data_IF_365982103162
#
_entry.id   IF_365982103162
#
_cell.length_a   1.000
_cell.length_b   1.000
_cell.length_c   1.000
_cell.angle_alpha   90.00
_cell.angle_beta   90.00
_cell.angle_gamma   90.00
#
_symmetry.space_group_name_H-M   'P 1'
#
loop_
_entity.id
_entity.type
_entity.pdbx_description
1 polymer ?
#
# COMPACT_ATOMS: atom_id res chain seq x y z
N UNK A 1 -82.34 14.66 37.14
CA UNK A 1 -81.30 14.01 37.64
C UNK A 1 -80.94 12.75 36.44
N UNK A 2 -80.27 12.87 35.75
CA UNK A 2 -79.92 11.70 34.25
C UNK A 2 -80.01 12.55 33.15
N UNK A 3 -79.05 13.45 32.79
CA UNK A 3 -78.18 13.50 31.46
C UNK A 3 -76.74 14.04 31.21
N UNK A 4 -76.03 13.48 31.95
CA UNK A 4 -74.47 13.84 32.30
C UNK A 4 -73.24 12.88 32.35
N UNK A 5 -74.04 11.60 31.49
CA UNK A 5 -73.48 10.46 31.54
C UNK A 5 -73.01 9.62 30.13
N UNK A 6 -73.66 10.35 29.36
CA UNK A 6 -73.48 9.68 27.89
C UNK A 6 -71.87 10.43 27.40
N UNK A 7 -71.60 11.39 27.37
CA UNK A 7 -70.85 12.48 26.79
C UNK A 7 -69.45 12.20 27.09
N UNK A 8 -69.94 11.78 28.50
CA UNK A 8 -68.33 11.24 29.07
C UNK A 8 -67.62 9.91 28.56
N UNK A 9 -68.54 9.36 28.09
CA UNK A 9 -67.98 8.12 27.57
C UNK A 9 -67.66 7.93 25.71
N UNK A 10 -68.21 8.61 25.18
CA UNK A 10 -67.77 8.99 23.69
C UNK A 10 -66.76 9.59 23.66
N UNK A 11 -66.39 10.65 24.76
CA UNK A 11 -65.23 11.33 24.38
C UNK A 11 -63.89 10.13 24.73
N UNK A 12 -64.14 9.42 25.70
CA UNK A 12 -62.94 8.91 26.27
C UNK A 12 -62.54 7.91 25.30
N UNK A 13 -64.09 7.30 24.14
CA UNK A 13 -63.85 6.09 23.35
C UNK A 13 -62.97 6.89 22.23
N UNK A 14 -63.02 8.38 22.10
CA UNK A 14 -62.73 9.59 20.20
C UNK A 14 -61.21 9.41 20.67
N UNK A 15 -61.13 9.73 22.12
CA UNK A 15 -59.50 9.64 22.72
C UNK A 15 -58.35 8.75 22.45
N UNK A 16 -59.51 7.77 22.99
CA UNK A 16 -59.02 5.93 22.74
C UNK A 16 -57.88 5.60 21.79
N UNK A 17 -58.83 6.29 20.92
CA UNK A 17 -58.83 5.85 19.09
C UNK A 17 -57.76 6.72 18.51
N UNK A 18 -57.66 7.94 18.90
CA UNK A 18 -56.43 8.71 18.21
C UNK A 18 -55.63 8.42 18.88
N UNK A 19 -55.33 7.92 20.01
CA UNK A 19 -53.75 7.82 20.95
C UNK A 19 -53.29 6.67 20.30
N UNK A 20 -54.20 5.57 19.78
CA UNK A 20 -53.84 4.40 18.81
C UNK A 20 -53.31 4.46 17.75
N UNK A 21 -53.72 5.55 17.01
CA UNK A 21 -53.64 5.19 15.88
C UNK A 21 -52.03 6.34 15.62
N UNK A 22 -51.83 7.28 16.46
CA UNK A 22 -50.58 7.88 16.67
C UNK A 22 -49.57 7.29 16.96
N UNK A 23 -49.54 5.99 17.79
CA UNK A 23 -48.99 5.20 18.00
C UNK A 23 -48.01 4.14 17.00
N UNK A 24 -49.66 3.59 16.52
CA UNK A 24 -49.18 2.70 15.43
C UNK A 24 -48.43 3.38 14.39
N UNK A 25 -49.20 4.82 13.74
CA UNK A 25 -47.89 5.83 12.77
C UNK A 25 -46.62 5.73 13.26
N UNK A 26 -46.36 6.08 14.60
CA UNK A 26 -44.92 6.39 15.26
C UNK A 26 -44.04 4.95 15.31
N UNK A 27 -44.96 3.47 15.81
CA UNK A 27 -44.18 2.85 15.26
C UNK A 27 -43.59 2.01 14.43
N UNK A 28 -44.58 2.79 12.99
CA UNK A 28 -44.28 1.95 11.76
C UNK A 28 -43.39 3.24 10.98
N UNK A 29 -43.00 4.67 11.85
CA UNK A 29 -41.96 5.16 10.99
C UNK A 29 -40.94 5.22 11.79
N UNK A 30 -40.75 4.82 13.13
CA UNK A 30 -40.15 4.21 13.66
C UNK A 30 -39.23 3.38 13.59
N UNK A 31 -40.23 2.08 12.89
CA UNK A 31 -39.40 0.73 12.68
C UNK A 31 -39.04 0.72 11.36
N UNK A 32 -39.55 1.65 10.53
CA UNK A 32 -38.67 2.01 9.22
C UNK A 32 -37.64 2.55 9.36
N UNK A 33 -37.69 3.61 10.02
CA UNK A 33 -36.13 4.69 10.76
C UNK A 33 -35.01 3.35 10.64
N UNK A 34 -35.66 2.47 11.62
CA UNK A 34 -34.44 1.50 12.71
C UNK A 34 -34.29 0.70 11.55
N UNK A 35 -34.83 0.07 10.39
CA UNK A 35 -34.61 -0.80 9.65
C UNK A 35 -33.70 0.11 8.31
N UNK A 36 -33.77 0.99 7.84
CA UNK A 36 -33.16 2.04 7.18
C UNK A 36 -31.69 2.07 7.92
N UNK A 37 -31.76 2.64 8.74
CA UNK A 37 -30.39 2.94 9.68
C UNK A 37 -29.71 2.11 10.15
N UNK A 38 -30.38 0.84 10.37
CA UNK A 38 -29.40 -0.50 10.70
C UNK A 38 -28.65 -1.25 9.64
N UNK A 39 -29.23 -0.95 8.21
CA UNK A 39 -29.00 -1.64 7.10
C UNK A 39 -27.63 -0.11 6.61
N UNK A 40 -28.04 0.77 7.00
CA UNK A 40 -26.74 1.63 6.43
C UNK A 40 -25.81 1.67 7.29
N UNK A 41 -26.01 1.34 8.75
CA UNK A 41 -24.73 1.20 9.65
C UNK A 41 -23.86 -0.64 9.03
N UNK A 42 -24.78 -1.35 8.90
CA UNK A 42 -24.23 -2.47 8.35
C UNK A 42 -23.55 -2.13 7.06
N UNK A 43 -23.58 -1.50 5.82
CA UNK A 43 -22.72 -1.62 4.78
C UNK A 43 -21.87 -0.25 5.11
N UNK A 44 -22.03 0.88 5.87
CA UNK A 44 -20.98 1.53 5.89
C UNK A 44 -19.84 0.82 7.04
N UNK A 45 -20.22 0.09 7.51
CA UNK A 45 -19.37 -0.59 8.26
C UNK A 45 -18.03 -2.15 7.73
N UNK A 46 -19.19 -2.58 6.86
CA UNK A 46 -18.58 -3.61 5.81
C UNK A 46 -17.29 -2.65 4.69
N UNK A 47 -17.65 -1.79 3.98
CA UNK A 47 -16.92 -0.68 3.47
C UNK A 47 -15.72 -0.36 4.58
N UNK A 48 -15.99 0.23 5.77
CA UNK A 48 -14.84 0.38 6.39
C UNK A 48 -13.67 -0.17 6.22
N UNK A 49 -14.23 -1.78 6.66
CA UNK A 49 -13.55 -2.67 7.23
C UNK A 49 -12.66 -3.49 5.64
N UNK A 50 -13.47 -3.45 4.90
CA UNK A 50 -13.05 -3.92 3.21
C UNK A 50 -11.86 -2.90 3.23
N UNK A 51 -11.83 -1.17 2.98
CA UNK A 51 -10.93 -0.67 2.80
C UNK A 51 -10.00 -0.48 3.81
N UNK A 52 -10.26 -0.65 5.12
CA UNK A 52 -9.29 -0.95 6.21
C UNK A 52 -8.27 -2.24 5.43
N UNK A 53 -9.08 -3.35 5.18
CA UNK A 53 -8.19 -4.58 4.58
C UNK A 53 -7.19 -4.25 3.61
N UNK A 54 -8.03 -3.63 2.37
CA UNK A 54 -7.01 -3.41 0.87
C UNK A 54 -5.84 -2.45 1.74
N UNK A 55 -6.11 -1.48 2.86
CA UNK A 55 -4.97 -0.41 2.94
C UNK A 55 -3.82 -1.14 3.62
N UNK A 56 -3.97 -2.54 4.46
CA UNK A 56 -3.38 -2.86 5.59
C UNK A 56 -2.61 -3.67 4.52
N UNK A 57 -3.62 -4.90 3.14
CA UNK A 57 -2.94 -5.74 2.56
C UNK A 57 -2.29 -4.64 1.93
N UNK A 58 -2.10 -3.32 1.19
CA UNK A 58 -1.07 -2.64 0.29
C UNK A 58 -0.09 -2.46 0.57
N UNK A 59 -0.20 -1.83 2.41
CA UNK A 59 1.02 -1.92 3.03
C UNK A 59 1.94 -2.63 3.30
N UNK A 60 1.40 -3.64 3.76
CA UNK A 60 2.30 -4.75 3.75
C UNK A 60 3.17 -5.34 2.50
N UNK A 61 2.30 -5.45 1.53
CA UNK A 61 3.06 -6.24 0.02
C UNK A 61 3.91 -4.92 -0.73
N UNK A 62 3.55 -3.61 -0.27
CA UNK A 62 4.62 -2.79 -0.41
C UNK A 62 5.90 -2.83 0.28
N UNK A 63 5.79 -3.02 1.09
CA UNK A 63 6.93 -3.28 2.58
C UNK A 63 7.70 -4.61 2.11
N UNK A 64 7.04 -5.90 1.74
CA UNK A 64 7.65 -6.86 1.56
C UNK A 64 8.40 -6.88 -0.08
N UNK A 65 8.00 -6.25 -1.33
CA UNK A 65 8.42 -5.67 -2.24
C UNK A 65 9.61 -4.72 -2.00
N UNK A 66 9.52 -3.68 -1.86
CA UNK A 66 10.55 -2.68 -0.77
C UNK A 66 12.07 -3.62 -0.02
N UNK A 67 11.66 -4.52 0.44
CA UNK A 67 12.60 -5.50 1.57
C UNK A 67 13.04 -6.58 0.41
N UNK A 68 12.48 -6.89 -0.39
CA UNK A 68 13.42 -8.21 -1.48
C UNK A 68 13.56 -7.49 -2.76
N UNK A 69 13.38 -5.82 -3.01
CA UNK A 69 14.27 -5.22 -3.83
C UNK A 69 15.79 -4.72 -3.02
N UNK A 70 16.00 -4.53 -1.66
CA UNK A 70 17.23 -4.29 -1.35
C UNK A 70 18.14 -5.74 -0.85
N UNK A 71 17.15 -6.69 -0.57
CA UNK A 71 18.11 -8.13 -0.74
C UNK A 71 18.22 -8.43 -2.24
N UNK A 72 17.76 -8.45 -3.17
CA UNK A 72 18.56 -8.64 -4.85
C UNK A 72 19.54 -7.59 -5.22
N UNK A 73 19.30 -6.52 -4.90
CA UNK A 73 20.31 -5.43 -5.20
C UNK A 73 21.46 -5.14 -4.56
N UNK A 74 21.55 -5.82 -3.30
CA UNK A 74 22.71 -6.39 -2.63
C UNK A 74 23.27 -7.27 -2.98
N UNK A 75 22.49 -8.76 -2.95
CA UNK A 75 23.28 -10.03 -4.09
C UNK A 75 23.44 -9.27 -5.23
N UNK A 76 23.06 -9.06 -6.03
CA UNK A 76 23.15 -8.17 -7.48
C UNK A 76 25.21 -7.43 -7.07
N UNK A 77 25.21 -6.70 -6.12
CA UNK A 77 26.03 -6.25 -5.83
C UNK A 77 27.25 -6.69 -5.26
N UNK A 78 26.99 -7.90 -4.57
CA UNK A 78 28.10 -9.24 -4.12
C UNK A 78 28.63 -9.67 -5.51
N UNK A 79 27.88 -9.97 -6.44
CA UNK A 79 27.91 -10.51 -7.85
C UNK A 79 29.01 -9.40 -8.58
N UNK A 80 28.74 -8.41 -8.85
CA UNK A 80 29.13 -6.95 -9.83
C UNK A 80 30.49 -6.70 -9.36
N UNK A 81 31.20 -6.60 -7.80
CA UNK A 81 32.12 -6.57 -7.50
C UNK A 81 33.15 -7.87 -7.74
N UNK A 82 32.54 -9.33 -7.44
CA UNK A 82 32.99 -10.64 -7.93
C UNK A 82 34.62 -9.90 -9.06
N UNK A 83 35.98 -10.64 -8.68
CA UNK A 83 36.50 -10.45 -9.34
C UNK A 83 37.01 -11.75 -10.12
N UNK A 84 36.72 -13.25 -9.88
CA UNK A 84 36.73 -14.11 -10.55
C UNK A 84 35.39 -14.58 -10.48
N UNK A 85 34.52 -14.71 -11.42
CA UNK A 85 33.26 -15.58 -11.59
C UNK A 85 32.85 -16.82 -11.97
N UNK A 86 33.98 -17.28 -12.12
CA UNK A 86 34.29 -18.61 -12.22
C UNK A 86 34.38 -19.57 -10.96
N UNK A 87 34.58 -18.82 -10.01
CA UNK A 87 34.89 -19.71 -8.33
C UNK A 87 33.86 -20.04 -8.06
N UNK A 88 34.23 -21.13 -6.75
CA UNK A 88 33.09 -21.65 -6.22
C UNK A 88 32.09 -20.25 -5.49
N UNK A 89 32.98 -19.54 -4.72
CA UNK A 89 32.32 -18.33 -4.71
C UNK A 89 31.01 -17.63 -5.33
N UNK A 90 31.73 -17.55 -6.29
CA UNK A 90 31.03 -16.95 -7.30
C UNK A 90 29.17 -18.15 -8.03
N UNK A 91 29.59 -19.23 -7.82
CA UNK A 91 28.23 -20.15 -7.68
C UNK A 91 27.67 -19.69 -6.38
N UNK A 92 28.43 -19.65 -4.80
CA UNK A 92 27.24 -19.60 -4.42
C UNK A 92 26.74 -18.08 -3.76
N UNK A 93 27.74 -17.09 -4.49
CA UNK A 93 26.92 -15.88 -4.63
C UNK A 93 25.60 -15.72 -5.62
N UNK A 94 25.59 -16.33 -6.93
CA UNK A 94 24.79 -17.09 -7.58
C UNK A 94 23.36 -17.65 -7.44
N UNK A 95 23.85 -18.84 -6.52
CA UNK A 95 23.07 -19.28 -5.94
C UNK A 95 21.59 -18.38 -4.95
N UNK A 96 22.65 -17.85 -3.98
CA UNK A 96 22.12 -16.87 -3.29
C UNK A 96 21.31 -15.19 -3.65
N UNK A 97 21.52 -15.23 -5.07
CA UNK A 97 20.64 -14.50 -5.75
C UNK A 97 19.46 -14.74 -6.69
N UNK A 98 19.92 -15.84 -6.57
CA UNK A 98 18.59 -17.40 -7.45
C UNK A 98 17.06 -16.91 -6.05
N UNK A 99 18.06 -16.75 -5.11
CA UNK A 99 16.68 -17.31 -4.12
C UNK A 99 16.48 -15.53 -3.49
N UNK A 100 17.18 -14.61 -3.75
CA UNK A 100 16.61 -13.31 -3.43
C UNK A 100 15.73 -12.66 -5.09
N UNK A 101 16.02 -13.58 -6.09
CA UNK A 101 15.07 -13.10 -7.06
C UNK A 101 13.72 -13.86 -6.74
N UNK A 102 14.05 -15.08 -6.03
CA UNK A 102 12.66 -16.08 -6.24
C UNK A 102 11.90 -15.34 -4.73
N UNK A 103 12.31 -14.67 -3.87
CA UNK A 103 11.74 -13.57 -2.85
C UNK A 103 11.46 -12.57 -3.61
N UNK A 104 11.79 -11.91 -4.75
CA UNK A 104 11.94 -10.61 -5.47
C UNK A 104 10.43 -10.58 -5.85
N UNK A 105 10.38 -11.76 -7.02
CA UNK A 105 8.81 -12.31 -7.76
C UNK A 105 8.06 -12.49 -6.67
N UNK A 106 8.08 -13.38 -5.82
CA UNK A 106 7.05 -13.35 -4.82
C UNK A 106 6.25 -12.17 -4.43
N UNK A 107 7.60 -10.98 -3.89
CA UNK A 107 6.85 -9.80 -3.65
C UNK A 107 6.20 -9.13 -4.55
N UNK A 108 6.44 -9.21 -6.05
CA UNK A 108 5.89 -8.32 -6.92
C UNK A 108 4.25 -8.78 -7.33
N UNK A 109 4.32 -10.51 -7.57
CA UNK A 109 2.81 -11.12 -7.05
C UNK A 109 2.18 -10.75 -6.27
N UNK A 110 2.78 -10.39 -4.67
CA UNK A 110 1.82 -9.78 -3.38
C UNK A 110 1.20 -8.79 -4.34
N UNK A 111 2.17 -7.64 -4.59
CA UNK A 111 1.44 -6.13 -5.26
C UNK A 111 0.40 -6.06 -6.17
N UNK A 112 0.92 -7.11 -7.19
CA UNK A 112 -0.13 -6.99 -8.24
C UNK A 112 -1.39 -7.69 -7.69
N UNK A 113 -1.25 -8.00 -7.35
CA UNK A 113 -2.57 -8.86 -6.73
C UNK A 113 -3.63 -8.29 -6.11
N UNK A 114 -3.07 -7.11 -5.24
CA UNK A 114 -3.63 -6.05 -4.13
C UNK A 114 -3.80 -4.49 -4.82
N UNK A 115 -3.04 -4.15 -5.75
CA UNK A 115 -2.69 -2.81 -5.92
C UNK A 115 -3.47 -2.83 -7.44
N UNK A 116 -3.72 -1.34 -7.68
CA UNK A 116 -4.18 -0.23 -8.58
C UNK A 116 -3.44 -0.66 -10.04
N UNK A 117 -3.54 -0.53 -10.84
CA UNK A 117 -3.13 -0.24 -12.35
C UNK A 117 -1.89 0.32 -12.09
N UNK A 118 -1.57 1.52 -11.79
CA UNK A 118 -0.50 2.08 -11.67
C UNK A 118 0.49 1.81 -10.42
N UNK A 119 0.30 1.44 -9.69
CA UNK A 119 0.74 0.58 -8.83
C UNK A 119 2.23 -0.70 -9.39
N UNK A 120 0.96 -1.70 -10.29
CA UNK A 120 1.48 -2.69 -11.07
C UNK A 120 2.41 -2.05 -12.31
N UNK A 121 1.90 -0.84 -12.95
CA UNK A 121 3.07 -0.69 -14.18
C UNK A 121 4.55 -0.18 -13.43
N UNK A 122 4.72 0.37 -11.85
CA UNK A 122 5.60 0.63 -11.57
C UNK A 122 6.60 -0.37 -10.98
N UNK A 123 5.84 -1.29 -10.41
CA UNK A 123 6.60 -2.56 -9.76
C UNK A 123 7.09 -3.25 -11.67
N UNK A 124 6.26 -3.55 -12.36
CA UNK A 124 7.08 -3.82 -13.85
C UNK A 124 7.91 -3.24 -14.38
N UNK A 125 8.01 -2.01 -14.37
CA UNK A 125 9.09 -1.38 -14.67
C UNK A 125 10.55 -1.47 -13.25
N UNK A 126 10.23 -1.49 -12.36
CA UNK A 126 11.00 -2.04 -11.34
C UNK A 126 11.70 -3.08 -11.73
N UNK A 127 10.98 -4.29 -12.04
CA UNK A 127 11.54 -5.40 -12.69
C UNK A 127 12.24 -5.85 -14.04
N UNK A 128 11.74 -5.04 -14.82
CA UNK A 128 12.29 -4.48 -16.19
C UNK A 128 13.81 -4.12 -15.74
N UNK A 129 14.16 -3.00 -14.94
CA UNK A 129 15.63 -2.21 -14.89
C UNK A 129 16.12 -3.52 -13.52
N UNK A 130 15.68 -4.00 -12.73
CA UNK A 130 16.25 -5.48 -12.17
C UNK A 130 17.05 -6.48 -12.87
N UNK A 131 16.14 -6.85 -14.05
CA UNK A 131 16.74 -7.73 -14.60
C UNK A 131 18.03 -6.95 -15.68
N UNK A 132 17.72 -5.60 -16.26
CA UNK A 132 18.50 -5.04 -17.23
C UNK A 132 20.24 -4.92 -16.10
N UNK A 133 20.39 -4.58 -14.92
CA UNK A 133 21.10 -4.28 -14.22
C UNK A 133 21.39 -5.89 -14.25
N UNK A 134 20.58 -7.15 -13.61
CA UNK A 134 21.75 -8.33 -14.01
C UNK A 134 22.27 -8.73 -14.77
N UNK A 135 21.95 -8.21 -16.13
CA UNK A 135 22.48 -8.79 -17.27
C UNK A 135 24.10 -8.30 -17.64
N UNK A 136 24.18 -7.11 -17.39
CA UNK A 136 25.17 -6.17 -17.23
C UNK A 136 25.77 -6.25 -16.10
N UNK A 137 25.43 -7.08 -14.78
CA UNK A 137 26.31 -7.41 -13.84
C UNK A 137 27.27 -8.30 -13.80
N UNK A 138 26.64 -9.25 -14.96
CA UNK A 138 27.36 -10.48 -15.63
C UNK A 138 28.66 -10.20 -16.37
N UNK A 139 28.33 -9.49 -17.98
CA UNK A 139 28.62 -8.81 -19.02
C UNK A 139 30.58 -8.74 -18.42
N UNK A 140 30.60 -7.90 -17.34
CA UNK A 140 31.55 -6.56 -17.29
C UNK A 140 31.78 -6.49 -15.92
N UNK A 141 33.35 -6.47 -15.54
CA UNK A 141 33.80 -5.61 -14.17
C UNK A 141 33.49 -4.67 -14.13
N UNK A 142 33.05 -4.13 -12.87
CA UNK A 142 32.27 -2.84 -11.97
C UNK A 142 33.28 -2.06 -11.39
N UNK A 143 33.66 -0.78 -11.97
CA UNK A 143 33.59 0.01 -10.76
C UNK A 143 32.24 0.28 -9.68
N UNK A 144 32.65 0.86 -8.60
CA UNK A 144 31.79 1.60 -7.50
C UNK A 144 31.17 2.60 -8.01
N UNK A 145 31.35 3.67 -9.01
CA UNK A 145 31.01 4.78 -9.66
C UNK A 145 30.08 3.87 -10.84
N UNK A 146 30.21 3.21 -11.78
CA UNK A 146 29.45 2.57 -12.67
C UNK A 146 28.58 1.77 -11.99
N UNK A 147 28.42 0.85 -10.98
CA UNK A 147 27.47 0.38 -10.46
C UNK A 147 26.54 1.19 -9.86
N UNK A 148 26.98 1.99 -9.18
CA UNK A 148 26.00 3.20 -8.45
C UNK A 148 25.28 4.19 -9.93
N UNK A 149 25.84 4.26 -10.96
CA UNK A 149 25.29 5.25 -11.73
C UNK A 149 24.06 4.22 -12.82
N UNK A 150 24.05 2.89 -12.57
CA UNK A 150 23.27 2.35 -13.39
C UNK A 150 22.22 1.48 -12.39
N UNK A 151 22.38 1.84 -10.94
CA UNK A 151 21.42 1.86 -9.64
C UNK A 151 20.33 3.21 -10.15
N UNK A 152 20.66 4.38 -10.75
CA UNK A 152 19.88 5.53 -10.27
C UNK A 152 18.76 5.27 -10.69
N UNK A 153 18.47 4.57 -12.25
CA UNK A 153 16.96 4.27 -12.63
C UNK A 153 16.31 3.90 -11.11
N UNK A 154 16.42 2.49 -10.73
CA UNK A 154 15.93 1.94 -9.50
C UNK A 154 15.63 2.69 -8.72
N UNK A 155 16.22 3.50 -8.25
CA UNK A 155 16.40 4.33 -7.27
C UNK A 155 15.15 4.87 -7.13
N UNK A 156 15.03 5.80 -8.44
CA UNK A 156 13.75 7.31 -8.65
C UNK A 156 12.85 6.27 -8.72
N UNK A 157 12.60 4.94 -9.54
CA UNK A 157 11.43 4.26 -9.89
C UNK A 157 11.04 3.50 -8.43
N UNK A 158 11.98 3.03 -7.48
CA UNK A 158 11.54 2.89 -5.93
C UNK A 158 11.03 4.06 -4.93
N UNK A 159 11.49 5.59 -5.26
CA UNK A 159 10.88 6.83 -4.92
C UNK A 159 9.72 6.61 -5.34
N UNK A 160 9.18 6.93 -6.68
CA UNK A 160 7.72 7.07 -7.47
C UNK A 160 6.77 5.83 -6.77
N UNK A 161 7.88 4.70 -6.83
CA UNK A 161 6.66 3.58 -5.92
C UNK A 161 5.96 3.97 -4.77
N UNK A 162 6.81 4.18 -3.99
CA UNK A 162 7.18 4.48 -2.59
C UNK A 162 5.48 5.73 -2.40
N UNK A 163 6.18 6.65 -2.97
CA UNK A 163 5.09 7.63 -3.05
C UNK A 163 3.60 7.28 -3.40
N UNK A 164 3.68 6.35 -4.14
CA UNK A 164 2.48 6.16 -5.08
C UNK A 164 1.76 5.25 -4.12
N UNK A 165 2.32 4.23 -3.40
CA UNK A 165 1.95 3.48 -2.22
C UNK A 165 1.78 4.14 -1.14
N UNK A 166 2.18 4.81 -1.03
CA UNK A 166 2.00 5.74 0.84
C UNK A 166 0.70 6.72 0.06
N UNK A 167 0.43 6.89 -1.10
CA UNK A 167 -0.86 8.07 -1.49
C UNK A 167 -2.04 6.59 -1.47
N UNK A 168 -1.57 5.47 -1.89
CA UNK A 168 -3.05 4.58 -1.80
C UNK A 168 -3.10 4.52 -0.38
N UNK A 169 -2.36 4.23 0.67
CA UNK A 169 -2.73 4.55 2.05
C UNK A 169 -3.31 5.52 3.00
N UNK A 170 -3.29 6.24 1.91
CA UNK A 170 -3.80 7.56 2.76
C UNK A 170 -2.67 8.23 3.70
N UNK A 171 -1.63 8.38 3.58
CA UNK A 171 -0.35 8.72 3.75
C UNK A 171 0.24 9.84 3.09
N UNK A 172 1.16 10.55 3.77
CA UNK A 172 1.61 11.83 2.96
C UNK A 172 2.96 10.81 2.30
N UNK A 173 2.73 11.78 1.15
CA UNK A 173 4.32 11.59 0.18
C UNK A 173 5.41 11.88 0.53
N UNK A 174 6.83 11.05 0.26
CA UNK A 174 7.83 11.39 0.71
C UNK A 174 8.59 12.93 0.09
N UNK A 175 8.51 12.27 -1.41
CA UNK A 175 8.67 13.56 -2.29
C UNK A 175 10.32 13.09 -2.28
N UNK A 176 10.91 12.39 -2.25
CA UNK A 176 12.08 11.65 -2.76
C UNK A 176 12.47 11.70 -4.10
N UNK A 177 13.36 12.27 -4.60
CA UNK A 177 14.01 12.37 -5.57
C UNK A 177 14.33 10.83 -5.89
N UNK A 178 14.95 10.18 -5.01
CA UNK A 178 15.26 8.41 -5.02
C UNK A 178 15.39 8.13 -3.69
N UNK A 179 15.10 6.50 -3.98
CA UNK A 179 15.29 6.02 -2.37
C UNK A 179 16.84 5.81 -1.99
N UNK A 180 17.34 6.24 -2.72
CA UNK A 180 18.81 6.03 -2.54
C UNK A 180 19.35 7.08 -1.93
N UNK A 181 20.23 7.22 -0.53
CA UNK A 181 20.23 8.72 0.17
C UNK A 181 21.42 9.05 -0.71
N UNK A 182 22.78 8.78 -1.07
CA UNK A 182 23.81 9.44 -1.87
C UNK A 182 23.33 9.66 -2.90
N UNK A 183 22.30 9.84 -3.58
CA UNK A 183 21.85 10.66 -4.81
C UNK A 183 20.98 11.74 -4.27
N UNK A 184 20.51 12.18 -3.15
CA UNK A 184 20.42 13.43 -2.32
C UNK A 184 21.40 14.44 -1.87
N UNK A 185 22.67 13.90 -1.85
CA UNK A 185 24.09 14.49 -1.63
C UNK A 185 24.21 15.38 -3.23
N UNK A 186 23.94 16.53 -3.50
CA UNK A 186 23.83 17.55 -3.85
C UNK A 186 25.50 17.93 -3.67
N UNK A 187 26.03 18.65 -4.79
CA UNK A 187 27.73 18.99 -4.87
C UNK A 187 27.62 19.86 -3.87
N UNK A 188 27.44 20.71 -3.06
CA UNK A 188 27.13 21.41 -2.05
C UNK A 188 27.96 21.22 -0.68
N UNK A 189 27.98 19.87 -0.55
CA UNK A 189 28.61 19.38 0.98
C UNK A 189 30.15 18.53 0.76
N UNK A 190 30.75 18.80 -0.49
CA UNK A 190 32.51 18.79 -0.15
C UNK A 190 33.09 20.12 -0.53
N UNK A 191 33.04 20.80 0.75
CA UNK A 191 34.68 21.68 1.37
C UNK A 191 35.88 21.18 1.17
N UNK A 192 36.80 21.69 0.18
CA UNK A 192 37.88 20.95 0.04
C UNK A 192 38.25 20.87 1.63
N UNK A 193 38.86 19.84 2.10
CA UNK A 193 39.67 19.89 3.27
C UNK A 193 40.79 20.28 2.97
N UNK A 194 41.27 21.33 3.13
CA UNK A 194 42.21 22.09 3.39
C UNK A 194 43.53 20.99 3.01
N UNK A 195 44.93 21.36 2.08
CA UNK A 195 45.53 20.72 2.03
C UNK A 195 46.78 21.27 3.19
N UNK A 196 46.74 20.55 4.27
CA UNK A 196 48.15 20.59 5.11
C UNK A 196 49.02 19.08 5.06
#
# INVERSE_FOLDING_TARGET
MRSSSMDSEANVAQDSHTRHMDAILGSIVGGILAIAGGLFVSIASDRKERVKWQRDAQIKASAELVSALQVVIRRLREIAFMGDKTSKEAETALSLYHDATSMWNSAMYSVILVSSPRLTDLVLSLDREVDRLCARAREQEWSRADFRRERLTIGRLSAQYLDAARGVAGLPKLQLNSAWSWEMTTAEEVEPIDAE
#
